data_IF_959541439429
#
_entry.id   IF_959541439429
#
_cell.length_a   1.000
_cell.length_b   1.000
_cell.length_c   1.000
_cell.angle_alpha   90.00
_cell.angle_beta   90.00
_cell.angle_gamma   90.00
#
_symmetry.space_group_name_H-M   'P 1'
#
loop_
_entity.id
_entity.type
_entity.pdbx_description
1 polymer ?
#
# COMPACT_ATOMS: atom_id res chain seq x y z
N UNK A 1 10.52 -25.34 3.85
CA UNK A 1 10.03 -26.99 4.94
C UNK A 1 10.16 -27.80 3.87
N UNK A 2 10.68 -28.88 4.19
CA UNK A 2 10.85 -30.25 3.47
C UNK A 2 9.82 -31.47 4.21
N UNK A 3 9.68 -32.49 3.28
CA UNK A 3 9.19 -34.10 4.15
C UNK A 3 10.86 -34.68 4.69
N UNK A 4 10.72 -35.24 5.72
CA UNK A 4 11.56 -35.88 6.54
C UNK A 4 12.16 -36.76 5.49
N UNK A 5 13.62 -37.56 5.49
CA UNK A 5 14.19 -38.42 4.37
C UNK A 5 13.50 -39.41 5.24
N UNK A 6 13.78 -39.89 6.39
CA UNK A 6 13.07 -40.73 7.61
C UNK A 6 11.92 -41.56 7.31
N UNK A 7 10.45 -40.69 6.52
CA UNK A 7 9.38 -40.83 6.34
C UNK A 7 9.05 -41.41 4.73
N UNK A 8 10.17 -41.30 3.87
CA UNK A 8 9.67 -41.20 2.61
C UNK A 8 10.92 -42.86 2.76
N UNK A 9 11.76 -43.09 3.63
CA UNK A 9 12.43 -44.52 3.59
C UNK A 9 11.58 -45.50 4.56
N UNK A 10 10.94 -44.99 5.40
CA UNK A 10 9.76 -46.19 6.02
C UNK A 10 8.80 -46.77 4.98
N UNK A 11 8.41 -45.76 4.02
CA UNK A 11 7.25 -46.12 3.09
C UNK A 11 8.04 -46.73 1.82
N UNK A 12 9.39 -47.08 1.93
CA UNK A 12 10.34 -47.91 0.66
C UNK A 12 10.49 -49.02 1.38
N UNK A 13 11.15 -49.32 2.55
CA UNK A 13 10.75 -50.22 3.49
C UNK A 13 9.74 -51.45 3.62
N UNK A 14 9.32 -51.50 2.81
CA UNK A 14 8.08 -52.64 2.33
C UNK A 14 7.57 -53.52 3.36
N UNK A 15 7.81 -53.65 4.58
CA UNK A 15 7.54 -54.65 5.62
C UNK A 15 6.11 -54.09 6.95
N UNK A 16 5.88 -52.62 6.50
CA UNK A 16 4.79 -52.41 7.44
C UNK A 16 3.33 -52.50 7.06
N UNK A 17 2.49 -53.08 7.81
CA UNK A 17 1.23 -53.35 7.75
C UNK A 17 0.38 -52.34 6.69
N UNK A 18 -0.70 -52.39 5.93
CA UNK A 18 -1.59 -51.43 4.84
C UNK A 18 -2.07 -50.65 6.20
N UNK A 19 -2.24 -50.56 7.18
CA UNK A 19 -2.95 -49.21 7.91
C UNK A 19 -1.54 -48.41 8.63
N UNK A 20 -0.49 -48.88 8.54
CA UNK A 20 0.88 -48.31 8.87
C UNK A 20 1.07 -47.08 7.50
N UNK A 21 1.13 -48.19 6.11
CA UNK A 21 0.76 -47.77 5.21
C UNK A 21 0.32 -45.96 4.59
N UNK A 22 -0.78 -47.12 4.65
CA UNK A 22 -2.17 -45.65 4.21
C UNK A 22 -1.52 -44.64 5.63
N UNK A 23 -1.24 -44.69 6.73
CA UNK A 23 -1.39 -43.49 8.18
C UNK A 23 0.00 -42.65 7.42
N UNK A 24 0.53 -43.29 6.68
CA UNK A 24 2.29 -42.61 6.62
C UNK A 24 1.40 -41.63 5.39
N UNK A 25 0.84 -42.35 3.82
CA UNK A 25 1.13 -41.74 3.24
C UNK A 25 -0.30 -40.30 3.43
N UNK A 26 -0.96 -41.13 4.18
CA UNK A 26 -1.98 -39.49 4.55
C UNK A 26 -1.56 -38.30 5.27
N UNK A 27 -0.31 -38.41 5.68
CA UNK A 27 0.67 -37.85 6.58
C UNK A 27 1.30 -37.03 5.48
N UNK A 28 2.13 -37.92 4.53
CA UNK A 28 2.89 -37.04 3.69
C UNK A 28 2.25 -36.42 2.59
N UNK A 29 0.77 -36.37 2.58
CA UNK A 29 -0.24 -35.86 1.53
C UNK A 29 -0.30 -34.40 2.13
N UNK A 30 -0.55 -34.82 3.08
CA UNK A 30 -1.14 -33.64 3.92
C UNK A 30 0.19 -32.48 4.59
N UNK A 31 1.09 -32.80 4.56
CA UNK A 31 2.50 -32.43 4.64
C UNK A 31 2.88 -31.33 3.06
N UNK A 32 2.39 -32.61 1.84
CA UNK A 32 2.90 -31.70 0.57
C UNK A 32 1.88 -30.80 0.34
N UNK A 33 0.82 -31.38 0.90
CA UNK A 33 -0.47 -29.59 0.76
C UNK A 33 -0.06 -28.35 1.59
N UNK A 34 0.30 -28.72 2.46
CA UNK A 34 0.84 -27.41 3.06
C UNK A 34 2.06 -26.57 2.63
N UNK A 35 3.24 -27.42 2.17
CA UNK A 35 4.56 -27.09 2.07
C UNK A 35 3.54 -26.26 0.43
N UNK A 36 2.95 -26.48 -0.48
CA UNK A 36 1.89 -25.95 -1.84
C UNK A 36 1.20 -24.76 -1.04
N UNK A 37 0.87 -24.98 -0.42
CA UNK A 37 -0.51 -23.42 0.15
C UNK A 37 0.86 -22.48 0.84
N UNK A 38 1.66 -23.02 1.61
CA UNK A 38 2.61 -21.62 1.92
C UNK A 38 3.73 -21.21 0.57
N UNK A 39 3.92 -21.97 -0.16
CA UNK A 39 4.70 -21.24 -1.49
C UNK A 39 3.42 -20.74 -2.58
N UNK A 40 2.53 -21.04 -2.33
CA UNK A 40 1.48 -20.16 -3.57
C UNK A 40 0.67 -18.82 -2.65
N UNK A 41 0.72 -18.78 -0.94
CA UNK A 41 1.12 -17.75 -0.41
C UNK A 41 2.25 -16.68 -0.54
N UNK A 42 3.61 -17.21 -0.37
CA UNK A 42 4.59 -16.52 -0.56
C UNK A 42 4.46 -16.18 -2.26
N UNK A 43 4.33 -16.85 -3.12
CA UNK A 43 3.91 -16.12 -4.33
C UNK A 43 2.98 -15.19 -4.84
N UNK A 44 2.06 -15.22 -3.81
CA UNK A 44 1.06 -13.92 -4.18
C UNK A 44 1.43 -13.05 -3.55
N UNK A 45 2.11 -12.84 -2.11
CA UNK A 45 3.04 -11.83 -1.55
C UNK A 45 3.77 -10.79 -2.76
N UNK A 46 4.82 -12.02 -4.01
CA UNK A 46 5.56 -11.47 -4.22
C UNK A 46 4.72 -10.74 -5.37
N UNK A 47 4.01 -11.15 -6.44
CA UNK A 47 3.01 -11.05 -7.30
C UNK A 47 2.42 -9.76 -7.20
N UNK A 48 2.17 -9.04 -5.50
CA UNK A 48 1.47 -8.15 -5.11
C UNK A 48 2.52 -6.87 -4.86
N UNK A 49 3.93 -7.34 -4.39
CA UNK A 49 4.77 -6.78 -4.11
C UNK A 49 5.61 -6.21 -5.37
N UNK A 50 5.88 -6.92 -6.07
CA UNK A 50 5.94 -6.53 -7.61
C UNK A 50 4.85 -5.49 -8.45
N UNK A 51 3.72 -5.69 -8.15
CA UNK A 51 2.86 -4.80 -8.92
C UNK A 51 2.96 -3.62 -8.45
N UNK A 52 2.90 -3.88 -7.19
CA UNK A 52 3.11 -2.11 -6.22
C UNK A 52 4.12 -1.36 -6.29
N UNK A 53 5.72 -1.85 -6.61
CA UNK A 53 6.72 -1.76 -7.17
C UNK A 53 6.21 -0.74 -8.61
N UNK A 54 6.39 -1.85 -9.20
CA UNK A 54 5.50 -1.41 -10.94
C UNK A 54 4.90 0.12 -11.23
N UNK A 55 4.17 -0.34 -10.62
CA UNK A 55 3.07 1.39 -10.34
C UNK A 55 3.44 2.47 -9.62
N UNK A 56 5.01 1.96 -8.70
CA UNK A 56 4.95 3.03 -7.60
C UNK A 56 6.48 3.37 -7.86
N UNK A 57 6.84 3.36 -9.22
CA UNK A 57 8.13 3.64 -9.85
C UNK A 57 8.36 4.97 -9.50
N UNK A 58 7.56 5.85 -10.05
CA UNK A 58 8.27 7.15 -9.00
C UNK A 58 8.07 7.73 -7.36
N UNK A 59 7.55 7.20 -7.21
CA UNK A 59 7.62 7.10 -5.33
C UNK A 59 9.12 6.88 -5.16
N UNK A 60 9.42 5.60 -5.67
CA UNK A 60 11.11 4.55 -5.64
C UNK A 60 12.06 5.42 -6.10
N UNK A 61 11.80 6.40 -6.92
CA UNK A 61 12.79 7.60 -7.57
C UNK A 61 12.92 9.21 -6.61
N UNK A 62 11.76 9.56 -6.72
CA UNK A 62 11.42 10.77 -6.14
C UNK A 62 10.45 11.06 -4.60
N UNK A 63 10.32 9.35 -4.12
CA UNK A 63 10.02 10.03 -2.46
C UNK A 63 7.80 10.17 -2.39
N UNK A 64 7.22 10.17 -1.52
CA UNK A 64 6.28 10.53 -0.93
C UNK A 64 5.11 11.69 -1.90
N UNK A 65 6.19 12.57 -2.41
CA UNK A 65 5.41 13.78 -3.45
C UNK A 65 4.78 12.80 -4.81
N UNK A 66 5.73 12.03 -4.83
CA UNK A 66 5.49 11.30 -6.27
C UNK A 66 4.63 9.90 -6.22
N UNK A 67 3.79 9.88 -5.33
CA UNK A 67 3.06 8.56 -4.71
C UNK A 67 1.87 8.27 -5.41
N UNK A 68 1.86 7.90 -6.49
CA UNK A 68 0.71 7.59 -7.48
C UNK A 68 -1.08 6.61 -6.97
N UNK A 69 -1.99 7.05 -7.31
CA UNK A 69 -3.23 6.62 -6.06
C UNK A 69 -3.43 5.30 -7.15
N UNK A 70 -3.22 4.31 -5.81
CA UNK A 70 -3.34 2.83 -6.38
C UNK A 70 -4.82 1.97 -5.40
N UNK A 71 -5.54 1.42 -5.94
CA UNK A 71 -6.24 0.64 -5.32
C UNK A 71 -6.29 -1.07 -4.98
N UNK A 72 -6.73 -1.59 -4.22
CA UNK A 72 -6.52 -3.04 -4.31
C UNK A 72 -7.10 -3.86 -5.28
N UNK A 73 -8.56 -3.33 -5.74
CA UNK A 73 -8.85 -4.03 -7.12
C UNK A 73 -8.04 -3.76 -8.10
N UNK A 74 -7.57 -3.02 -8.24
CA UNK A 74 -6.17 -3.04 -9.55
C UNK A 74 -5.60 -3.61 -9.48
N UNK A 75 -4.76 -4.02 -8.27
CA UNK A 75 -3.55 -4.69 -8.06
C UNK A 75 -4.62 -6.23 -8.14
N UNK A 76 -5.27 -6.38 -7.59
CA UNK A 76 -6.29 -7.59 -7.69
C UNK A 76 -6.77 -8.07 -9.09
N UNK A 77 -7.43 -7.50 -9.68
CA UNK A 77 -6.78 -7.72 -11.65
C UNK A 77 -6.05 -8.07 -12.04
N UNK A 78 -4.75 -7.53 -11.39
CA UNK A 78 -3.80 -7.78 -12.25
C UNK A 78 -2.79 -9.18 -11.99
N UNK A 79 -3.05 -9.51 -10.46
CA UNK A 79 -2.49 -10.75 -10.18
C UNK A 79 -3.38 -12.13 -9.99
N UNK A 80 -4.89 -11.68 -10.68
CA UNK A 80 -5.87 -12.60 -10.66
C UNK A 80 -6.40 -13.25 -8.94
N UNK A 81 -6.31 -12.49 -8.44
CA UNK A 81 -6.98 -13.00 -6.93
C UNK A 81 -8.05 -12.01 -6.78
N UNK A 82 -8.80 -12.03 -6.11
CA UNK A 82 -9.88 -11.87 -4.97
C UNK A 82 -9.21 -10.58 -4.35
N UNK A 83 -9.87 -9.20 -4.48
CA UNK A 83 -9.41 -7.72 -3.65
C UNK A 83 -8.99 -8.34 -2.29
N UNK A 84 -10.09 -9.07 -1.14
CA UNK A 84 -9.87 -9.27 -0.02
C UNK A 84 -8.53 -10.53 0.60
N UNK A 85 -8.05 -10.97 -0.26
CA UNK A 85 -6.90 -11.76 -0.61
C UNK A 85 -5.61 -10.78 -0.62
N UNK A 86 -5.91 -10.08 -1.52
CA UNK A 86 -4.81 -8.71 -1.52
C UNK A 86 -4.86 -7.84 -0.03
N UNK A 87 -6.37 -7.78 0.57
CA UNK A 87 -6.25 -6.99 1.68
C UNK A 87 -5.08 -7.80 3.11
N UNK A 88 -5.61 -8.81 2.72
CA UNK A 88 -5.08 -9.88 3.95
C UNK A 88 -3.82 -10.23 3.64
N UNK A 89 -3.29 -10.19 2.45
CA UNK A 89 -1.55 -10.50 1.75
C UNK A 89 -1.08 -9.42 2.65
N UNK A 90 -1.24 -8.30 2.28
CA UNK A 90 -0.26 -6.57 2.57
C UNK A 90 -0.39 -6.35 4.19
N UNK A 91 -1.32 -6.88 4.64
CA UNK A 91 -1.70 -6.58 6.37
C UNK A 91 -0.50 -7.22 6.83
N UNK A 92 -0.08 -6.02 7.77
CA UNK A 92 0.94 -6.20 8.70
C UNK A 92 2.20 -6.95 7.79
N UNK A 93 2.57 -6.46 6.74
CA UNK A 93 3.85 -6.65 5.80
C UNK A 93 4.65 -5.22 5.68
N UNK A 94 5.67 -4.99 5.29
CA UNK A 94 6.66 -4.25 4.88
C UNK A 94 7.49 -4.09 3.38
N UNK A 95 8.00 -3.43 2.83
CA UNK A 95 8.50 -3.38 1.76
C UNK A 95 9.83 -2.31 2.03
N UNK A 96 11.22 -2.93 1.85
CA UNK A 96 12.23 -2.00 1.78
C UNK A 96 12.57 -1.43 0.02
N UNK A 97 12.21 -0.18 0.48
CA UNK A 97 12.41 1.08 -1.03
C UNK A 97 13.73 1.62 -0.72
N UNK A 98 13.84 2.12 -1.68
CA UNK A 98 15.70 3.21 -1.58
C UNK A 98 14.66 4.23 -0.56
N UNK A 99 13.66 4.58 -0.27
CA UNK A 99 13.20 5.92 0.54
C UNK A 99 12.53 5.43 2.05
N UNK A 100 13.00 4.47 2.27
CA UNK A 100 13.05 3.85 3.69
C UNK A 100 11.87 2.64 3.59
N UNK A 101 11.74 1.86 4.99
CA UNK A 101 10.74 1.37 4.95
C UNK A 101 9.53 1.74 5.31
N UNK A 102 8.33 0.70 3.92
CA UNK A 102 6.67 1.36 4.59
C UNK A 102 6.24 -0.04 4.65
N UNK A 103 5.12 0.06 5.03
CA UNK A 103 3.87 -0.59 5.38
C UNK A 103 3.42 -1.04 3.97
N UNK A 104 3.77 -2.47 3.46
CA UNK A 104 2.62 -2.52 1.68
C UNK A 104 1.64 -1.69 1.92
N UNK A 105 0.47 -1.87 3.05
CA UNK A 105 -0.80 -1.27 2.80
C UNK A 105 -0.73 0.40 2.41
N UNK A 106 0.28 1.51 2.98
CA UNK A 106 0.38 2.39 2.85
C UNK A 106 0.54 2.90 0.87
N UNK A 107 1.03 1.97 0.48
CA UNK A 107 0.60 2.50 -0.73
C UNK A 107 -0.42 2.27 -1.77
N UNK A 108 -1.70 1.81 -1.09
CA UNK A 108 -2.83 1.84 -1.61
C UNK A 108 -3.82 2.89 -0.69
N UNK A 109 -3.81 3.69 -1.72
CA UNK A 109 -4.34 5.20 -1.47
C UNK A 109 -5.34 5.74 -2.39
N UNK A 110 -6.33 6.20 -2.03
CA UNK A 110 -7.56 7.09 -3.04
C UNK A 110 -7.00 8.11 -3.73
N UNK A 111 -7.32 8.10 -4.65
CA UNK A 111 -6.84 9.31 -5.68
C UNK A 111 -7.80 10.97 -5.30
N UNK A 112 -6.98 11.52 -5.63
CA UNK A 112 -8.48 12.97 -5.93
C UNK A 112 -7.75 13.49 -7.25
N UNK A 113 -8.97 13.69 -8.03
CA UNK A 113 -8.91 14.13 -9.21
C UNK A 113 -7.91 15.64 -9.78
N UNK A 114 -7.29 16.18 -9.73
CA UNK A 114 -6.56 17.10 -10.72
C UNK A 114 -6.66 17.58 -11.91
N UNK A 115 -7.91 18.88 -12.13
CA UNK A 115 -8.38 19.28 -13.41
C UNK A 115 -6.65 19.69 -13.80
N UNK A 116 -6.11 18.82 -14.77
CA UNK A 116 -5.17 19.28 -15.99
C UNK A 116 -6.20 19.99 -16.97
N UNK A 117 -5.12 21.26 -17.25
CA UNK A 117 -5.92 22.59 -17.98
C UNK A 117 -5.84 21.54 -19.13
N UNK A 118 -5.36 20.88 -19.99
CA UNK A 118 -5.90 20.43 -21.15
C UNK A 118 -6.54 18.99 -21.29
N UNK A 119 -7.98 18.86 -21.40
CA UNK A 119 -8.43 17.61 -21.41
C UNK A 119 -7.78 16.19 -21.84
N UNK A 120 -6.71 15.85 -21.56
CA UNK A 120 -5.77 14.63 -21.91
C UNK A 120 -5.17 14.25 -20.93
N UNK A 121 -5.13 14.73 -19.72
CA UNK A 121 -4.41 13.85 -18.64
C UNK A 121 -4.71 14.50 -17.46
N UNK A 122 -5.84 13.97 -16.70
CA UNK A 122 -6.31 14.14 -15.34
C UNK A 122 -5.39 13.21 -14.49
N UNK A 123 -4.22 13.90 -13.76
CA UNK A 123 -2.92 13.07 -13.23
C UNK A 123 -3.86 13.01 -11.38
N UNK A 124 -3.97 12.18 -11.39
CA UNK A 124 -4.65 11.46 -10.03
C UNK A 124 -3.33 11.42 -9.28
N UNK A 125 -3.72 12.40 -8.31
CA UNK A 125 -2.37 12.56 -7.13
C UNK A 125 -3.32 11.69 -5.96
N UNK A 126 -2.33 11.22 -5.44
CA UNK A 126 -2.83 10.32 -3.95
C UNK A 126 -3.41 11.37 -2.93
N UNK A 127 -3.97 11.03 -2.17
CA UNK A 127 -4.59 11.77 -0.59
C UNK A 127 -3.37 12.07 0.62
N UNK A 128 -2.52 11.14 0.11
CA UNK A 128 -0.88 11.53 0.77
C UNK A 128 -0.23 12.49 0.45
N UNK A 129 -0.41 12.34 -1.11
CA UNK A 129 0.65 13.81 -1.72
C UNK A 129 -0.29 14.69 -1.33
N UNK A 130 -1.52 15.14 -1.46
CA UNK A 130 -1.57 16.03 -0.99
C UNK A 130 -2.11 16.83 0.36
N UNK A 131 -1.84 15.72 1.27
CA UNK A 131 -1.75 15.90 2.49
C UNK A 131 -0.19 16.41 3.00
N UNK A 132 0.81 15.76 2.32
CA UNK A 132 2.03 16.50 2.66
C UNK A 132 2.06 18.01 1.74
N UNK A 133 1.66 18.24 1.22
CA UNK A 133 2.01 19.44 0.16
C UNK A 133 1.18 20.57 0.92
N UNK A 134 0.01 20.33 1.66
CA UNK A 134 -0.79 21.04 2.31
C UNK A 134 0.01 21.34 3.93
N UNK A 135 0.97 20.35 4.35
CA UNK A 135 1.63 20.25 5.65
C UNK A 135 3.08 21.50 5.00
N UNK A 136 3.09 20.70 4.08
CA UNK A 136 4.94 21.69 3.65
C UNK A 136 4.18 23.48 3.20
N UNK A 137 3.04 23.89 2.67
CA UNK A 137 2.46 25.37 2.71
C UNK A 137 1.99 25.74 4.02
N UNK A 138 1.66 24.95 5.17
CA UNK A 138 1.64 25.25 6.57
C UNK A 138 3.07 25.89 7.33
N UNK A 139 3.61 24.58 7.02
CA UNK A 139 5.45 25.01 7.49
C UNK A 139 6.16 26.27 6.58
N UNK A 140 5.85 26.60 6.00
CA UNK A 140 5.99 27.48 5.41
C UNK A 140 5.66 28.85 5.40
N UNK A 141 4.21 29.23 5.97
CA UNK A 141 3.51 30.15 6.68
C UNK A 141 4.27 31.22 7.32
N UNK A 142 3.45 32.81 7.11
CA UNK A 142 3.86 33.66 7.75
C UNK A 142 3.42 33.65 9.16
N UNK A 143 3.91 33.52 10.50
CA UNK A 143 3.26 33.37 11.67
C UNK A 143 2.60 34.96 12.07
N UNK A 144 2.79 36.19 11.12
CA UNK A 144 2.69 37.21 11.36
C UNK A 144 0.83 37.30 10.75
N UNK A 145 0.58 36.07 9.45
CA UNK A 145 -0.17 36.09 8.85
C UNK A 145 -0.86 35.00 8.29
N UNK A 146 -1.04 34.03 9.39
CA UNK A 146 -1.48 32.77 8.86
C UNK A 146 -2.32 32.59 8.09
N UNK A 147 -1.98 31.85 7.17
CA UNK A 147 -3.04 31.07 5.89
C UNK A 147 -4.31 30.96 6.34
N UNK A 148 -5.53 31.46 5.89
CA UNK A 148 -6.83 30.58 5.88
C UNK A 148 -6.94 29.48 5.18
N UNK A 149 -7.90 28.15 5.44
CA UNK A 149 -7.99 27.42 4.56
C UNK A 149 -8.53 27.01 3.18
N UNK A 150 -8.98 28.90 2.68
CA UNK A 150 -9.42 29.09 1.60
C UNK A 150 -8.74 29.73 0.94
N UNK A 151 -7.52 30.42 1.24
CA UNK A 151 -6.32 30.93 0.67
C UNK A 151 -5.48 29.24 0.37
N UNK A 152 -5.02 28.21 1.02
CA UNK A 152 -4.88 26.90 0.72
C UNK A 152 -5.33 26.53 -0.18
N UNK A 153 -6.45 26.64 0.10
CA UNK A 153 -7.41 25.69 -1.83
C UNK A 153 -7.07 26.73 -3.07
N UNK A 154 -6.83 28.14 -3.09
CA UNK A 154 -6.39 28.99 -3.64
C UNK A 154 -4.98 28.42 -4.40
N UNK A 155 -4.27 28.70 -3.47
CA UNK A 155 -2.63 27.96 -3.58
C UNK A 155 -2.65 26.70 -4.46
N UNK A 156 -3.12 25.83 -4.18
CA UNK A 156 -3.62 24.40 -4.37
C UNK A 156 -4.32 24.24 -6.05
N UNK A 157 -5.34 25.13 -5.96
CA UNK A 157 -5.69 25.03 -7.45
C UNK A 157 -4.88 25.70 -8.40
N UNK A 158 -3.51 26.75 -8.16
CA UNK A 158 -2.77 27.25 -8.86
C UNK A 158 -1.77 26.12 -9.44
N UNK A 159 -1.16 25.05 -8.64
CA UNK A 159 -0.72 23.69 -8.43
C UNK A 159 -1.79 22.53 -9.64
N UNK A 160 -3.13 22.95 -9.83
CA UNK A 160 -3.80 22.20 -10.68
C UNK A 160 -4.18 21.30 -9.92
N UNK A 161 -4.24 21.42 -8.60
CA UNK A 161 -5.25 20.68 -7.56
C UNK A 161 -6.64 21.17 -7.09
N UNK A 162 -7.97 20.44 -7.55
CA UNK A 162 -9.19 21.39 -6.96
C UNK A 162 -9.44 20.44 -5.66
N UNK A 163 -9.71 21.06 -4.60
CA UNK A 163 -10.48 20.04 -3.70
C UNK A 163 -11.12 21.27 -3.07
N UNK A 164 -11.85 20.72 -2.08
CA UNK A 164 -13.07 21.61 -1.39
C UNK A 164 -11.92 22.14 -0.02
N UNK A 165 -12.72 23.11 0.38
CA UNK A 165 -12.22 23.98 1.81
C UNK A 165 -12.39 23.02 2.77
N UNK A 166 -13.47 22.19 2.82
CA UNK A 166 -13.41 20.88 4.15
C UNK A 166 -12.51 20.07 4.10
N UNK A 167 -12.55 19.65 2.91
CA UNK A 167 -10.63 18.64 2.79
C UNK A 167 -9.53 19.37 3.09
N UNK A 168 -9.11 20.73 3.05
CA UNK A 168 -8.41 21.31 3.60
C UNK A 168 -8.31 20.99 5.15
N UNK A 169 -9.35 21.19 5.45
CA UNK A 169 -10.03 21.83 7.22
C UNK A 169 -9.57 20.27 7.75
N UNK A 170 -10.09 19.54 7.00
CA UNK A 170 -9.78 17.98 7.75
C UNK A 170 -8.47 17.26 7.52
N UNK A 171 -7.62 17.86 6.35
CA UNK A 171 -5.78 17.54 6.58
C UNK A 171 -5.26 18.06 7.50
N UNK A 172 -5.96 19.45 7.63
CA UNK A 172 -5.43 20.30 8.66
C UNK A 172 -5.24 19.91 9.81
N UNK A 173 -6.18 19.33 10.21
CA UNK A 173 -6.86 18.69 11.58
C UNK A 173 -6.37 17.96 11.82
N UNK A 174 -5.97 16.57 11.08
CA UNK A 174 -4.80 15.35 11.04
C UNK A 174 -4.00 15.64 10.99
N UNK A 175 -3.25 16.75 10.51
CA UNK A 175 -1.71 17.38 10.90
C UNK A 175 -1.44 18.17 12.20
N UNK A 176 -2.81 18.01 13.05
CA UNK A 176 -2.80 18.43 14.04
C UNK A 176 -2.56 19.88 14.17
N UNK A 177 -2.44 20.99 13.09
CA UNK A 177 -2.63 21.98 12.73
C UNK A 177 -3.66 23.28 13.06
N UNK A 178 -3.76 23.94 14.06
CA UNK A 178 -4.38 24.83 14.36
C UNK A 178 -5.14 26.05 13.62
N UNK A 179 -6.71 26.12 13.74
CA UNK A 179 -7.01 26.86 12.62
C UNK A 179 -6.42 28.70 12.84
N UNK A 180 -6.11 29.26 11.73
CA UNK A 180 -5.46 30.41 11.46
C UNK A 180 -5.42 31.49 12.99
N UNK A 181 -6.90 31.89 13.03
CA UNK A 181 -7.25 32.76 14.05
C UNK A 181 -6.18 32.04 15.41
N UNK A 182 -5.92 30.90 15.78
CA UNK A 182 -5.33 30.16 16.90
C UNK A 182 -3.85 30.43 16.75
N UNK A 183 -3.20 30.60 15.02
CA UNK A 183 -2.14 30.94 14.97
C UNK A 183 -0.93 31.81 14.67
N UNK A 184 -1.86 32.90 14.85
CA UNK A 184 -1.49 33.96 14.50
C UNK A 184 -0.55 34.71 15.95
N UNK A 185 0.33 34.91 15.76
CA UNK A 185 1.36 35.76 16.85
C UNK A 185 1.41 37.20 16.31
N UNK A 186 1.48 37.96 17.79
CA UNK A 186 1.06 38.93 17.64
C UNK A 186 2.33 40.04 17.87
#
# INVERSE_FOLDING_TARGET
LRISNTYKDLMAQGSNSPEVRNYIREKIRAGKFLIKSLHQRQQTILNIANEIVKRQREFMAKGVAALKPLTMVQVAQVVGVHETTVSRAVSGKYIQTPQGIFEMKYFFTAGIQTAGGDGRSATSMSNTSVKNMIAEIFEAEDTGKPLSDQEVVRMLKEKGIVIARRTVAKYRTELNILPSNLRKVY
#
